data_IF_512649779386
#
_entry.id   IF_512649779386
#
_cell.length_a   1.000
_cell.length_b   1.000
_cell.length_c   1.000
_cell.angle_alpha   90.00
_cell.angle_beta   90.00
_cell.angle_gamma   90.00
#
_symmetry.space_group_name_H-M   'P 1'
#
loop_
_entity.id
_entity.type
_entity.pdbx_description
1 polymer ?
#
# COMPACT_ATOMS: atom_id res chain seq x y z
N UNK A 1 8.31 5.06 25.71
CA UNK A 1 7.38 5.96 25.93
C UNK A 1 7.73 6.70 25.08
N UNK A 2 9.37 7.56 24.77
CA UNK A 2 9.45 8.36 24.09
C UNK A 2 8.99 8.80 23.11
N UNK A 3 7.65 8.02 21.90
CA UNK A 3 7.14 8.49 20.82
C UNK A 3 5.81 9.32 21.83
N UNK A 4 5.40 9.17 22.91
CA UNK A 4 4.29 9.63 23.75
C UNK A 4 4.61 10.86 23.99
N UNK A 5 5.32 11.03 24.72
CA UNK A 5 6.70 12.77 25.38
C UNK A 5 6.55 13.48 23.99
N UNK A 6 7.52 12.85 22.83
CA UNK A 6 7.63 13.68 21.39
C UNK A 6 6.19 13.87 20.82
N UNK A 7 5.30 13.25 20.94
CA UNK A 7 3.51 13.52 20.43
C UNK A 7 3.09 14.89 21.28
N UNK A 8 3.32 15.08 22.96
CA UNK A 8 2.73 15.73 23.66
C UNK A 8 3.64 17.07 23.46
N UNK A 9 4.61 16.79 23.20
CA UNK A 9 5.72 17.77 23.10
C UNK A 9 5.03 18.98 21.89
N UNK A 10 4.83 17.70 20.68
CA UNK A 10 4.73 18.53 20.01
C UNK A 10 3.29 19.84 19.88
N UNK A 11 2.69 18.69 20.53
CA UNK A 11 0.84 19.81 20.73
C UNK A 11 1.03 20.61 21.61
N UNK A 12 1.56 20.58 22.75
CA UNK A 12 1.54 21.78 23.67
C UNK A 12 2.01 23.43 23.59
N UNK A 13 2.75 23.61 22.60
CA UNK A 13 3.15 24.51 21.97
C UNK A 13 1.74 25.32 21.24
N UNK A 14 0.85 24.18 21.03
CA UNK A 14 -0.17 24.73 19.63
C UNK A 14 -1.92 24.61 20.95
N UNK A 15 -1.11 24.52 22.03
CA UNK A 15 -2.39 24.48 23.16
C UNK A 15 -1.71 25.94 23.41
N UNK A 16 -1.15 26.21 23.85
CA UNK A 16 -0.31 27.47 24.43
C UNK A 16 -0.42 28.82 23.97
N UNK A 17 -0.19 28.50 22.28
CA UNK A 17 -1.36 29.37 21.50
C UNK A 17 -2.43 29.50 21.55
N UNK A 18 -3.56 30.67 21.76
CA UNK A 18 -4.90 30.98 22.05
C UNK A 18 -4.92 30.64 20.57
N UNK A 19 -6.11 30.34 20.54
CA UNK A 19 -7.05 30.25 19.19
C UNK A 19 -6.66 29.15 18.21
N UNK A 20 -5.34 28.20 18.00
CA UNK A 20 -4.63 27.56 17.06
C UNK A 20 -5.77 26.68 16.89
N UNK A 21 -6.57 25.72 17.75
CA UNK A 21 -7.27 24.83 17.18
C UNK A 21 -8.75 25.26 16.80
N UNK A 22 -9.06 26.39 17.17
CA UNK A 22 -10.42 27.41 16.74
C UNK A 22 -10.81 28.18 15.23
N UNK A 23 -9.11 28.18 14.70
CA UNK A 23 -9.45 28.43 13.48
C UNK A 23 -9.17 27.20 12.46
N UNK A 24 -10.21 27.48 11.41
CA UNK A 24 -9.34 26.31 10.11
C UNK A 24 -8.85 26.65 9.54
N UNK A 25 -7.68 25.68 9.82
CA UNK A 25 -6.85 25.50 8.71
C UNK A 25 -6.62 24.64 7.80
N UNK A 26 -5.67 24.29 6.79
CA UNK A 26 -5.67 24.25 5.89
C UNK A 26 -5.35 22.49 6.06
N UNK A 27 -5.74 21.67 5.23
CA UNK A 27 -4.59 19.99 5.23
C UNK A 27 -3.75 19.72 5.59
N UNK A 28 -2.51 21.01 5.13
CA UNK A 28 -1.37 20.74 5.60
C UNK A 28 -0.72 21.03 6.27
N UNK A 29 -1.43 21.91 7.32
CA UNK A 29 -1.43 22.26 8.29
C UNK A 29 -1.47 21.21 9.09
N UNK A 30 -3.21 20.61 9.84
CA UNK A 30 -2.98 19.27 10.48
C UNK A 30 -2.18 18.21 10.04
N UNK A 31 -1.79 17.82 8.84
CA UNK A 31 -0.53 16.86 8.61
C UNK A 31 0.93 17.10 9.12
N UNK A 32 1.37 18.19 9.19
CA UNK A 32 2.52 18.42 9.67
C UNK A 32 2.17 19.16 11.10
N UNK A 33 1.58 19.51 11.80
CA UNK A 33 1.72 19.81 13.11
C UNK A 33 1.04 18.76 14.02
N UNK A 34 0.14 17.90 13.60
CA UNK A 34 -0.86 17.23 14.66
C UNK A 34 -0.46 15.74 13.95
N UNK A 35 -0.74 14.95 12.62
CA UNK A 35 -0.66 13.91 12.29
C UNK A 35 0.76 13.46 11.97
N UNK A 36 1.57 14.37 11.86
CA UNK A 36 3.34 13.84 12.48
C UNK A 36 3.52 12.84 13.12
N UNK A 37 2.65 12.67 13.87
CA UNK A 37 2.83 11.30 14.92
C UNK A 37 2.79 10.43 14.40
N UNK A 38 1.40 10.07 13.59
CA UNK A 38 1.88 8.40 12.67
C UNK A 38 3.76 8.16 12.23
N UNK A 39 3.64 9.15 11.40
CA UNK A 39 4.95 9.15 10.53
C UNK A 39 6.18 8.98 11.98
N UNK A 40 6.08 9.45 12.89
CA UNK A 40 6.85 9.10 13.67
C UNK A 40 6.46 8.10 14.64
N UNK A 41 5.47 7.98 14.39
CA UNK A 41 4.77 6.48 15.03
C UNK A 41 5.73 5.39 14.95
N UNK A 42 5.29 5.13 13.32
CA UNK A 42 6.01 4.10 12.11
C UNK A 42 7.27 4.01 11.95
N UNK A 43 7.73 5.34 11.53
CA UNK A 43 9.58 5.13 11.36
C UNK A 43 10.52 4.70 12.42
N UNK A 44 9.74 4.16 14.25
CA UNK A 44 10.65 3.46 14.78
C UNK A 44 10.77 2.08 14.45
N UNK A 45 9.68 1.38 12.98
CA UNK A 45 9.94 0.36 13.23
C UNK A 45 10.89 -0.15 11.66
N UNK A 46 11.58 -1.00 12.11
CA UNK A 46 12.59 -1.01 10.63
C UNK A 46 12.10 -1.95 9.50
N UNK A 47 12.39 -0.81 8.21
CA UNK A 47 11.62 -1.41 7.17
C UNK A 47 10.35 -0.84 6.77
N UNK A 48 9.63 0.09 7.60
CA UNK A 48 8.43 0.45 7.60
C UNK A 48 8.86 2.32 7.08
N UNK A 49 8.05 2.25 6.18
CA UNK A 49 8.02 3.74 6.04
C UNK A 49 6.31 4.15 5.08
N UNK A 50 6.45 5.65 6.09
CA UNK A 50 5.10 6.31 5.74
C UNK A 50 5.54 7.41 4.33
N UNK A 51 4.93 7.37 3.05
CA UNK A 51 4.59 8.03 1.85
C UNK A 51 3.46 8.83 2.20
N UNK A 52 3.55 10.36 2.11
CA UNK A 52 2.91 11.56 1.72
C UNK A 52 2.82 12.23 0.65
N UNK A 53 2.17 12.57 0.46
CA UNK A 53 1.66 13.28 -0.77
C UNK A 53 1.81 13.31 -1.95
N UNK A 54 0.26 12.93 -1.93
CA UNK A 54 -0.51 12.00 -3.15
C UNK A 54 0.51 10.82 -4.25
N UNK A 55 1.12 9.60 -3.21
CA UNK A 55 1.64 8.83 -3.42
C UNK A 55 1.08 7.78 -4.59
N UNK A 56 1.47 7.49 -5.35
CA UNK A 56 0.68 6.49 -6.71
C UNK A 56 0.48 4.89 -5.63
N UNK A 57 -0.73 4.97 -5.14
CA UNK A 57 -0.43 3.28 -4.81
C UNK A 57 -0.14 2.26 -5.94
N UNK A 58 0.83 1.50 -5.89
CA UNK A 58 1.51 -0.02 -6.64
C UNK A 58 0.52 -0.90 -6.55
N UNK A 59 -0.45 -1.31 -5.24
CA UNK A 59 -1.33 -2.31 -5.85
C UNK A 59 -2.60 -1.69 -6.39
N UNK A 60 -2.53 -0.63 -6.33
CA UNK A 60 -3.97 0.08 -6.91
C UNK A 60 -3.54 -0.18 -8.46
N UNK A 61 -2.40 0.36 -9.23
CA UNK A 61 -1.67 0.40 -10.50
C UNK A 61 -1.88 -1.18 -10.78
N UNK A 62 -1.18 -1.77 -9.91
CA UNK A 62 -0.98 -3.79 -10.35
C UNK A 62 -2.26 -4.03 -10.86
N UNK A 63 -3.72 -3.93 -10.01
CA UNK A 63 -4.90 -3.97 -9.91
C UNK A 63 -5.52 -3.79 -11.50
N UNK A 64 -5.30 -2.42 -11.60
CA UNK A 64 -5.68 -2.14 -13.15
C UNK A 64 -5.04 -2.33 -14.49
N UNK A 65 -3.66 -2.80 -14.09
CA UNK A 65 -3.06 -3.53 -15.84
C UNK A 65 -3.07 -4.86 -15.33
N UNK A 66 -3.90 -5.85 -14.86
CA UNK A 66 -3.97 -7.47 -14.54
C UNK A 66 -3.91 -7.57 -16.07
N UNK A 67 -5.20 -7.34 -17.05
CA UNK A 67 -4.73 -7.52 -18.17
C UNK A 67 -4.31 -6.87 -19.47
N UNK A 68 -3.26 -6.45 -19.03
CA UNK A 68 -2.35 -5.69 -19.83
C UNK A 68 -1.54 -6.81 -20.43
N UNK A 69 -1.89 -6.83 -21.91
CA UNK A 69 -0.50 -7.71 -22.98
C UNK A 69 0.51 -7.11 -22.88
N UNK A 70 1.85 -8.08 -23.19
CA UNK A 70 2.87 -8.07 -23.53
C UNK A 70 3.13 -7.77 -25.01
N UNK A 71 3.93 -6.51 -25.22
CA UNK A 71 4.30 -6.20 -26.78
C UNK A 71 4.68 -6.79 -27.87
N UNK A 72 4.59 -7.94 -27.49
CA UNK A 72 4.61 -9.64 -28.10
C UNK A 72 3.47 -9.68 -28.82
N UNK A 73 2.45 -9.88 -28.28
CA UNK A 73 0.57 -10.23 -28.05
C UNK A 73 -0.36 -9.32 -29.13
N UNK A 74 0.13 -7.90 -28.26
CA UNK A 74 -0.76 -6.73 -28.97
C UNK A 74 0.32 -5.23 -28.95
N UNK A 75 -0.06 -4.39 -29.91
CA UNK A 75 0.26 -2.55 -29.43
C UNK A 75 0.49 -2.50 -27.76
N UNK A 76 1.59 -2.28 -27.29
CA UNK A 76 1.64 -2.15 -26.05
C UNK A 76 0.92 -0.73 -25.92
N UNK A 77 0.07 -0.82 -24.88
CA UNK A 77 -0.18 0.32 -24.43
C UNK A 77 0.75 1.48 -23.43
N UNK A 78 -0.15 2.12 -22.85
CA UNK A 78 0.81 2.83 -22.06
C UNK A 78 0.27 2.36 -20.64
N UNK A 79 1.01 1.91 -19.52
CA UNK A 79 0.69 1.64 -18.02
C UNK A 79 -0.01 2.42 -17.66
N UNK A 80 -1.36 1.96 -16.78
CA UNK A 80 -2.02 2.96 -16.26
C UNK A 80 -1.80 3.07 -14.49
N UNK A 81 -1.75 4.41 -14.20
CA UNK A 81 -0.99 4.70 -13.26
C UNK A 81 -2.12 4.16 -11.95
N UNK A 82 -1.05 4.12 -10.92
CA UNK A 82 -2.05 3.99 -9.78
C UNK A 82 -3.13 5.10 -9.10
N UNK A 83 -4.00 4.68 -7.65
CA UNK A 83 -4.60 6.15 -7.43
C UNK A 83 -3.46 6.35 -6.45
N UNK A 84 -3.85 8.22 -6.44
CA UNK A 84 -3.06 8.76 -5.69
C UNK A 84 -3.63 8.66 -3.81
N UNK A 85 -3.29 8.46 -3.16
CA UNK A 85 -3.27 8.30 -1.68
C UNK A 85 -2.77 9.05 -1.25
N UNK A 86 -2.97 10.17 0.18
CA UNK A 86 -2.26 11.05 0.93
C UNK A 86 -1.41 10.66 1.77
N UNK A 87 -1.48 9.31 2.24
CA UNK A 87 -0.68 8.39 3.07
C UNK A 87 -0.51 7.33 2.18
N UNK A 88 0.74 6.81 2.48
CA UNK A 88 0.90 5.33 2.01
C UNK A 88 1.53 4.55 3.33
N UNK A 89 1.56 3.41 3.78
CA UNK A 89 2.19 2.96 4.83
C UNK A 89 2.75 1.75 3.88
N UNK A 90 4.44 1.70 3.35
CA UNK A 90 4.86 0.58 2.68
C UNK A 90 5.90 -0.14 3.91
N UNK A 91 6.54 -1.56 3.72
CA UNK A 91 7.58 -2.27 3.89
C UNK A 91 8.43 -2.29 2.93
N UNK A 92 9.85 -2.00 3.33
CA UNK A 92 10.76 -2.11 2.27
C UNK A 92 10.66 -1.73 1.40
N UNK A 93 10.10 -0.50 0.62
CA UNK A 93 9.24 0.53 -0.35
C UNK A 93 8.36 0.11 -1.18
N UNK A 94 8.54 -1.54 -1.32
CA UNK A 94 7.50 -1.85 -2.40
C UNK A 94 6.27 -2.56 -2.00
N UNK A 95 6.27 -3.21 -0.70
CA UNK A 95 5.30 -3.69 -0.34
C UNK A 95 4.20 -2.44 0.31
N UNK A 96 2.65 -2.31 0.13
CA UNK A 96 1.84 -1.96 1.06
C UNK A 96 1.27 -2.41 1.97
N UNK A 97 1.40 -1.60 2.99
CA UNK A 97 0.09 -2.61 4.41
C UNK A 97 -0.41 -1.50 4.36
N UNK A 98 -0.37 -0.29 4.48
CA UNK A 98 -1.78 0.62 4.37
C UNK A 98 -1.73 1.95 3.82
N UNK A 99 -3.08 2.34 3.63
CA UNK A 99 -3.43 3.78 3.19
C UNK A 99 -4.09 4.83 3.75
N UNK A 100 -3.86 6.12 3.66
CA UNK A 100 -5.01 7.06 3.93
C UNK A 100 -5.33 7.96 2.96
N UNK A 101 -6.27 8.76 3.25
CA UNK A 101 -6.57 9.84 2.93
C UNK A 101 -6.96 11.01 3.90
N UNK A 102 -6.73 12.32 3.46
CA UNK A 102 -6.81 13.44 3.88
C UNK A 102 -7.41 14.48 4.11
N UNK A 103 -8.53 15.08 4.66
CA UNK A 103 -9.48 16.11 4.31
C UNK A 103 -9.18 17.21 5.52
N UNK A 104 -9.14 18.53 5.47
CA UNK A 104 -9.18 19.63 5.99
C UNK A 104 -10.77 19.88 7.11
N UNK A 105 -11.58 19.12 6.59
CA UNK A 105 -12.99 19.27 7.39
C UNK A 105 -13.76 18.06 6.81
N UNK A 106 -14.85 17.43 7.49
CA UNK A 106 -15.68 17.15 6.73
C UNK A 106 -17.03 17.56 6.29
N UNK A 107 -17.58 17.47 5.21
CA UNK A 107 -18.87 18.05 5.19
C UNK A 107 -19.72 17.30 4.87
N UNK A 108 -20.19 16.40 5.32
CA UNK A 108 -20.86 14.78 5.68
C UNK A 108 -20.74 14.13 3.91
N UNK A 109 -20.46 14.82 2.92
CA UNK A 109 -19.98 13.92 1.75
C UNK A 109 -18.64 12.94 2.10
N UNK A 110 -18.02 13.99 2.32
CA UNK A 110 -16.51 13.55 2.15
C UNK A 110 -16.58 12.08 3.03
N UNK A 111 -17.03 12.24 4.48
CA UNK A 111 -16.75 11.05 5.20
C UNK A 111 -17.32 9.68 4.14
N UNK A 112 -18.06 9.75 3.49
CA UNK A 112 -19.27 8.91 2.71
C UNK A 112 -18.25 8.52 1.69
N UNK A 113 -17.90 9.59 0.97
CA UNK A 113 -16.82 9.23 -0.30
C UNK A 113 -15.48 8.42 0.14
N UNK A 114 -14.29 9.50 0.85
CA UNK A 114 -13.20 9.37 1.40
C UNK A 114 -13.06 7.96 2.28
N UNK A 115 -13.88 8.42 3.22
CA UNK A 115 -13.63 6.80 4.69
C UNK A 115 -14.54 5.44 3.98
N UNK A 116 -15.61 5.96 3.43
CA UNK A 116 -16.72 5.20 2.92
C UNK A 116 -16.83 4.50 1.88
N UNK A 117 -15.74 4.80 0.46
CA UNK A 117 -15.74 4.27 -0.63
C UNK A 117 -14.17 4.09 -1.04
N UNK A 118 -13.80 5.12 -1.49
CA UNK A 118 -12.06 5.06 -1.24
C UNK A 118 -10.89 4.60 -0.77
N UNK A 119 -10.93 4.65 0.56
CA UNK A 119 -10.57 3.92 1.90
C UNK A 119 -10.61 2.26 1.17
N UNK A 120 -11.78 1.86 1.27
CA UNK A 120 -11.60 0.53 1.41
C UNK A 120 -11.25 -0.31 0.28
N UNK A 121 -11.74 0.63 -1.00
CA UNK A 121 -11.27 0.17 -2.06
C UNK A 121 -9.64 -0.01 -2.48
N UNK A 122 -8.77 0.78 -1.64
CA UNK A 122 -7.51 1.05 -1.93
C UNK A 122 -6.88 0.34 -0.97
N UNK A 123 -7.44 -0.16 0.24
CA UNK A 123 -7.14 -1.10 1.00
C UNK A 123 -7.46 -2.16 0.18
N UNK A 124 -8.60 -2.70 -0.11
CA UNK A 124 -8.92 -4.05 -1.07
C UNK A 124 -7.38 -4.35 -1.79
N UNK A 125 -7.45 -3.23 -2.37
CA UNK A 125 -5.86 -3.16 -4.03
C UNK A 125 -5.10 -4.15 -2.94
N UNK A 126 -4.80 -3.15 -1.75
CA UNK A 126 -3.58 -3.39 -0.80
C UNK A 126 -3.55 -4.88 -0.63
N UNK A 127 -5.00 -5.13 0.41
CA UNK A 127 -4.73 -6.84 0.95
C UNK A 127 -4.43 -7.73 -0.12
N UNK A 128 -4.90 -7.43 -1.45
CA UNK A 128 -4.73 -8.73 -2.42
C UNK A 128 -3.30 -8.46 -2.86
N UNK A 129 -2.52 -7.53 -3.05
CA UNK A 129 -0.85 -7.15 -2.96
C UNK A 129 -0.29 -8.08 -2.34
N UNK A 130 -0.70 -8.15 -0.85
CA UNK A 130 -0.12 -8.92 0.28
C UNK A 130 -0.70 -10.45 0.03
N UNK A 131 -1.27 -10.77 -0.43
CA UNK A 131 -1.96 -12.29 -0.64
C UNK A 131 -1.02 -12.58 -2.02
N UNK A 132 -0.67 -11.88 -3.02
CA UNK A 132 0.09 -12.23 -4.38
C UNK A 132 1.42 -12.30 -3.18
N UNK A 133 2.26 -11.55 -2.51
CA UNK A 133 3.58 -11.51 -2.17
C UNK A 133 3.60 -12.64 -1.02
N UNK A 134 2.75 -13.25 -0.54
CA UNK A 134 2.41 -14.53 0.52
C UNK A 134 2.11 -15.94 -0.35
N UNK A 135 2.09 -15.63 -1.71
CA UNK A 135 1.45 -16.77 -2.82
C UNK A 135 0.04 -17.41 -2.30
N UNK A 136 -0.78 -16.76 -1.62
CA UNK A 136 -2.05 -17.35 -0.89
C UNK A 136 -2.24 -18.33 -0.33
N UNK A 137 -1.20 -18.36 0.56
CA UNK A 137 -0.97 -19.49 1.48
C UNK A 137 -2.19 -19.31 2.39
N UNK A 138 -2.69 -19.79 2.79
CA UNK A 138 -4.04 -20.17 3.46
C UNK A 138 -4.03 -19.64 4.76
N UNK A 139 -2.89 -20.11 5.37
CA UNK A 139 -2.63 -19.97 6.97
C UNK A 139 -2.36 -18.80 7.33
N UNK A 140 -1.64 -18.12 6.60
CA UNK A 140 -1.22 -16.59 6.86
C UNK A 140 -2.09 -15.58 6.43
N UNK A 141 -3.06 -15.72 5.22
CA UNK A 141 -4.21 -15.06 4.74
C UNK A 141 -5.00 -14.34 5.78
N UNK A 142 -5.36 -15.85 6.76
CA UNK A 142 -6.25 -15.01 8.06
C UNK A 142 -5.93 -14.22 9.02
N UNK A 143 -4.19 -14.09 8.78
CA UNK A 143 -3.65 -13.52 10.01
C UNK A 143 -3.31 -12.08 9.35
N UNK A 144 -3.06 -11.69 8.10
CA UNK A 144 -2.94 -10.51 7.35
C UNK A 144 -3.89 -9.37 7.54
N UNK A 145 -3.67 -8.21 7.70
CA UNK A 145 -4.68 -6.83 7.79
C UNK A 145 -4.14 -5.62 7.48
N UNK A 146 -5.06 -4.96 6.46
CA UNK A 146 -4.52 -3.35 6.05
C UNK A 146 -5.05 -2.72 7.08
N UNK A 147 -4.32 -1.98 6.89
CA UNK A 147 -4.38 -0.43 7.61
C UNK A 147 -5.21 0.73 7.19
N UNK A 148 -6.41 0.89 7.13
CA UNK A 148 -6.96 2.96 6.87
C UNK A 148 -7.19 3.38 7.53
N UNK A 149 -6.23 4.91 7.14
CA UNK A 149 -6.34 5.38 8.13
C UNK A 149 -7.31 6.99 7.40
N UNK A 150 -8.44 7.79 7.86
CA UNK A 150 -9.25 8.94 7.84
C UNK A 150 -9.02 9.74 8.29
N UNK A 151 -8.55 11.18 8.04
CA UNK A 151 -7.96 12.37 8.82
C UNK A 151 -9.40 13.18 7.92
N UNK A 152 -10.04 13.93 9.17
CA UNK A 152 -10.29 15.60 8.68
C UNK A 152 -10.62 16.25 10.00
N UNK A 153 -9.47 17.28 9.65
CA UNK A 153 -8.85 18.10 10.28
C UNK A 153 -8.11 17.29 11.90
N UNK A 154 -9.04 17.99 13.24
CA UNK A 154 -8.43 17.11 14.16
C UNK A 154 -9.15 15.85 14.19
N UNK A 155 -10.12 15.11 13.41
CA UNK A 155 -10.66 14.08 13.82
C UNK A 155 -9.57 13.08 13.34
N UNK A 156 -10.05 11.94 13.48
CA UNK A 156 -8.68 10.63 13.27
C UNK A 156 -9.71 9.32 13.22
N UNK A 157 -10.10 8.82 11.79
CA UNK A 157 -10.45 7.11 11.65
C UNK A 157 -9.72 6.39 11.84
N UNK A 158 -9.90 5.31 12.27
CA UNK A 158 -8.98 4.11 11.94
C UNK A 158 -9.62 2.60 11.37
N UNK A 159 -9.31 2.44 9.89
CA UNK A 159 -10.48 0.95 9.33
C UNK A 159 -9.58 0.29 9.53
N UNK A 160 -9.67 -1.02 9.46
CA UNK A 160 -8.89 -2.59 9.68
C UNK A 160 -9.65 -2.98 8.89
N UNK A 161 -8.87 -3.69 7.71
CA UNK A 161 -9.49 -4.64 6.55
C UNK A 161 -8.88 -5.80 6.83
N UNK A 162 -9.47 -7.34 7.31
CA UNK A 162 -8.80 -8.38 7.43
C UNK A 162 -9.65 -9.41 6.63
N UNK A 163 -9.65 -10.56 6.16
CA UNK A 163 -10.20 -11.83 5.85
C UNK A 163 -10.03 -13.20 6.57
N UNK A 164 -10.78 -12.98 7.67
CA UNK A 164 -10.92 -14.05 8.72
C UNK A 164 -10.94 -15.60 8.21
N UNK A 165 -12.26 -15.74 7.02
CA UNK A 165 -12.28 -17.33 6.87
C UNK A 165 -12.02 -17.39 5.13
N UNK A 166 -10.83 -16.70 4.51
CA UNK A 166 -10.30 -16.80 3.46
C UNK A 166 -11.51 -15.97 2.11
N UNK A 167 -12.35 -16.32 2.24
CA UNK A 167 -13.65 -15.66 1.22
C UNK A 167 -14.36 -14.86 1.36
N UNK A 168 -14.17 -14.14 2.08
CA UNK A 168 -14.81 -12.39 2.45
C UNK A 168 -13.94 -12.04 3.62
N UNK A 169 -13.94 -10.53 2.80
CA UNK A 169 -13.28 -9.41 3.69
C UNK A 169 -14.01 -8.89 4.57
N UNK A 170 -13.62 -8.04 5.60
CA UNK A 170 -14.07 -7.73 6.86
C UNK A 170 -13.75 -6.71 7.03
N UNK A 171 -14.21 -5.70 7.40
CA UNK A 171 -13.62 -3.72 7.67
C UNK A 171 -14.26 -4.02 9.18
N UNK A 172 -13.51 -3.73 9.93
CA UNK A 172 -13.56 -3.18 11.29
C UNK A 172 -13.42 -1.96 11.43
N UNK A 173 -14.29 -0.47 12.04
CA UNK A 173 -14.14 0.31 11.61
C UNK A 173 -14.13 0.94 13.50
N UNK A 174 -13.05 2.25 13.39
CA UNK A 174 -13.08 3.14 14.46
C UNK A 174 -14.24 4.08 14.80
N UNK A 175 -14.52 4.25 16.08
CA UNK A 175 -15.04 5.67 16.53
C UNK A 175 -14.24 6.36 16.29
N UNK A 176 -14.63 7.83 16.31
CA UNK A 176 -13.97 8.63 16.21
C UNK A 176 -13.51 9.14 17.22
N UNK A 177 -11.76 9.70 16.62
CA UNK A 177 -10.77 9.70 17.41
C UNK A 177 -10.36 11.37 17.76
N UNK A 178 -10.35 11.92 18.44
CA UNK A 178 -10.37 13.49 18.36
C UNK A 178 -8.93 14.34 19.36
N UNK A 179 -8.43 14.88 18.36
CA UNK A 179 -7.30 15.90 19.18
C UNK A 179 -8.63 17.04 20.00
N UNK A 180 -8.28 17.11 21.07
CA UNK A 180 -9.26 18.27 21.98
C UNK A 180 -8.40 19.37 21.35
N UNK A 181 -9.56 20.75 21.29
CA UNK A 181 -9.38 22.16 21.16
C UNK A 181 -8.70 22.74 22.85
N UNK A 182 -9.37 21.66 23.97
CA UNK A 182 -8.97 22.83 25.62
C UNK A 182 -7.95 22.02 25.92
N UNK A 183 -7.22 21.81 26.55
CA UNK A 183 -6.12 21.39 27.20
C UNK A 183 -6.81 20.25 28.15
N UNK A 184 -7.78 20.56 28.81
CA UNK A 184 -8.72 20.16 29.87
C UNK A 184 -9.36 18.59 29.09
N UNK A 185 -9.52 18.49 28.31
CA UNK A 185 -10.05 17.22 27.61
C UNK A 185 -9.15 16.50 26.79
N UNK A 186 -7.75 16.60 27.31
CA UNK A 186 -6.26 16.21 26.43
C UNK A 186 -6.82 14.69 26.98
N UNK A 187 -6.14 14.68 28.33
CA UNK A 187 -6.83 12.87 29.15
C UNK A 187 -7.48 12.05 28.44
N UNK A 188 -8.81 12.71 28.20
CA UNK A 188 -10.13 11.79 28.04
C UNK A 188 -9.99 11.75 26.43
N UNK A 189 -9.54 12.59 25.18
CA UNK A 189 -9.50 12.28 23.80
C UNK A 189 -8.68 11.98 23.54
N UNK A 190 -7.65 12.55 24.33
CA UNK A 190 -6.17 12.11 23.47
C UNK A 190 -5.59 11.07 24.09
N UNK A 191 -5.66 10.22 24.78
CA UNK A 191 -5.16 8.96 25.73
C UNK A 191 -5.64 7.96 24.65
N UNK A 192 -7.34 7.73 24.71
CA UNK A 192 -7.94 7.11 23.13
C UNK A 192 -7.16 6.75 21.93
N UNK A 193 -7.05 8.18 21.35
CA UNK A 193 -5.75 8.45 20.29
C UNK A 193 -4.89 7.80 20.36
N UNK A 194 -4.12 8.03 21.23
CA UNK A 194 -2.23 7.53 21.42
C UNK A 194 -2.47 5.78 21.18
N UNK A 195 -3.77 5.44 22.10
CA UNK A 195 -3.65 3.83 22.13
C UNK A 195 -4.17 3.09 21.16
N UNK A 196 -4.96 3.82 20.55
CA UNK A 196 -5.68 3.28 19.17
C UNK A 196 -4.58 2.99 17.98
N UNK A 197 -3.55 4.55 17.83
CA UNK A 197 -2.46 4.17 16.69
C UNK A 197 -1.05 3.58 17.78
N UNK A 198 -1.37 3.47 18.83
CA UNK A 198 -0.10 2.17 19.00
C UNK A 198 -0.58 0.55 18.95
N UNK A 199 -1.86 0.56 19.28
CA UNK A 199 -2.50 -1.10 18.56
C UNK A 199 -2.38 -0.76 16.58
N UNK A 200 -2.56 0.41 16.08
CA UNK A 200 -2.13 0.22 14.55
C UNK A 200 -0.75 -0.10 14.56
N UNK A 201 0.20 0.91 14.94
CA UNK A 201 1.83 -0.12 15.51
C UNK A 201 2.11 -1.21 15.30
N UNK A 202 0.81 -2.47 16.60
CA UNK A 202 1.63 -3.29 16.43
C UNK A 202 1.15 -4.04 15.39
N UNK A 203 -0.06 -3.86 14.63
CA UNK A 203 -0.90 -4.26 13.42
C UNK A 203 0.25 -4.48 12.05
N UNK A 204 0.62 -3.41 12.50
CA UNK A 204 1.94 -3.23 11.29
C UNK A 204 3.25 -3.96 11.21
N UNK A 205 3.28 -3.92 12.61
CA UNK A 205 4.72 -4.70 12.73
C UNK A 205 4.19 -6.39 12.74
N UNK A 206 3.01 -6.66 13.36
CA UNK A 206 2.95 -8.34 13.27
C UNK A 206 3.09 -8.50 11.92
N UNK A 207 2.15 -7.58 10.94
CA UNK A 207 2.11 -7.89 9.28
C UNK A 207 3.77 -8.15 8.96
N UNK A 208 4.56 -7.07 9.20
CA UNK A 208 5.93 -6.76 8.68
C UNK A 208 6.63 -8.05 9.41
N UNK A 209 6.31 -8.37 10.67
CA UNK A 209 7.23 -9.66 11.16
C UNK A 209 6.76 -11.10 10.36
N UNK A 210 5.68 -11.42 9.99
CA UNK A 210 4.90 -12.35 9.49
C UNK A 210 5.49 -12.40 7.96
N UNK A 211 5.65 -11.58 6.74
CA UNK A 211 6.53 -11.32 5.63
C UNK A 211 7.85 -11.69 5.96
N UNK A 212 8.83 -11.35 7.08
CA UNK A 212 9.61 -11.31 6.99
C UNK A 212 9.80 -12.82 7.25
N UNK A 213 9.81 -13.40 8.10
CA UNK A 213 9.99 -14.85 8.77
C UNK A 213 10.04 -15.77 7.07
N UNK A 214 8.57 -15.43 6.15
CA UNK A 214 8.61 -16.50 4.86
C UNK A 214 9.81 -16.07 3.78
N UNK A 215 10.44 -14.48 4.08
CA UNK A 215 11.42 -13.74 3.11
C UNK A 215 12.96 -14.93 3.69
N UNK A 216 13.21 -15.15 5.18
CA UNK A 216 14.63 -15.81 5.18
C UNK A 216 14.05 -16.79 4.98
N UNK A 217 12.85 -18.17 5.33
CA UNK A 217 12.92 -19.55 4.53
C UNK A 217 13.10 -19.66 3.51
N UNK A 218 12.76 -18.58 2.48
CA UNK A 218 13.02 -19.08 1.04
C UNK A 218 14.16 -18.75 0.60
N UNK A 219 15.18 -17.94 1.55
CA UNK A 219 16.20 -17.14 1.35
C UNK A 219 17.30 -19.02 2.07
N UNK A 220 16.52 -19.19 2.93
CA UNK A 220 17.09 -20.78 3.38
C UNK A 220 17.15 -21.53 2.31
N UNK A 221 16.28 -21.67 1.85
CA UNK A 221 15.60 -23.01 0.87
C UNK A 221 16.60 -22.63 -0.43
N UNK A 222 16.25 -21.14 -0.80
CA UNK A 222 17.47 -21.15 -1.67
C UNK A 222 19.14 -21.31 -2.13
N UNK A 223 19.27 -21.29 -0.67
CA UNK A 223 20.65 -21.41 -0.52
C UNK A 223 21.01 -23.08 -0.13
N UNK A 224 19.81 -24.04 0.29
CA UNK A 224 19.92 -25.22 0.54
C UNK A 224 19.60 -25.70 -0.95
N UNK A 225 19.05 -25.59 -2.04
CA UNK A 225 18.71 -25.67 -3.22
C UNK A 225 20.55 -25.54 -4.07
N UNK A 226 20.40 -24.07 -3.89
CA UNK A 226 21.82 -24.01 -4.65
C UNK A 226 23.19 -24.98 -4.07
N UNK A 227 23.33 -25.30 -2.48
CA UNK A 227 24.33 -26.69 -1.99
C UNK A 227 24.16 -27.54 -2.06
N UNK A 228 22.58 -28.74 -2.59
CA UNK A 228 22.18 -29.54 -3.06
C UNK A 228 22.52 -30.20 -4.44
N UNK A 229 22.40 -28.17 -5.44
CA UNK A 229 22.66 -28.75 -6.90
C UNK A 229 24.54 -28.23 -7.09
N UNK A 230 24.83 -27.96 -6.22
CA UNK A 230 26.30 -27.65 -6.12
C UNK A 230 27.32 -28.71 -5.57
N UNK A 231 26.65 -29.80 -4.88
CA UNK A 231 27.22 -31.03 -4.32
C UNK A 231 26.97 -32.20 -5.14
N UNK A 232 26.59 -32.07 -6.44
CA UNK A 232 26.25 -33.47 -7.70
C UNK A 232 27.37 -32.81 -8.19
N UNK A 233 28.29 -33.87 -8.05
CA UNK A 233 29.65 -34.18 -9.03
C UNK A 233 28.95 -33.78 -10.16
N UNK A 234 30.18 -32.80 -11.41
CA UNK A 234 29.79 -32.79 -12.71
C UNK A 234 29.72 -33.92 -13.19
N UNK A 235 28.40 -34.63 -13.74
CA UNK A 235 28.47 -35.17 -14.46
C UNK A 235 27.25 -34.57 -15.78
N UNK A 236 28.05 -34.11 -16.46
CA UNK A 236 27.44 -33.37 -17.67
C UNK A 236 26.56 -34.31 -18.46
N UNK A 237 25.34 -34.17 -17.99
CA UNK A 237 24.20 -34.58 -18.61
C UNK A 237 23.21 -33.03 -19.09
N UNK A 238 23.88 -32.05 -19.54
CA UNK A 238 23.44 -30.99 -20.30
C UNK A 238 22.70 -31.73 -21.54
N UNK A 239 21.52 -32.50 -21.39
CA UNK A 239 21.34 -33.10 -22.61
C UNK A 239 20.85 -31.49 -23.30
N UNK A 240 21.45 -31.51 -24.37
CA UNK A 240 21.13 -30.32 -25.47
C UNK A 240 19.84 -30.34 -25.84
N UNK A 241 18.97 -29.09 -25.10
CA UNK A 241 17.69 -28.73 -25.35
C UNK A 241 18.16 -28.39 -26.66
N UNK A 242 17.93 -28.93 -27.78
CA UNK A 242 17.82 -28.23 -29.16
C UNK A 242 16.70 -27.28 -28.90
N UNK A 243 17.03 -26.13 -29.06
CA UNK A 243 16.28 -24.97 -29.45
C UNK A 243 15.62 -25.31 -30.54
N UNK A 244 14.37 -25.27 -31.02
CA UNK A 244 14.20 -25.38 -32.46
C UNK A 244 14.73 -24.66 -33.05
N UNK A 245 15.11 -24.80 -34.68
CA UNK A 245 15.41 -23.85 -35.42
C UNK A 245 14.63 -23.53 -35.69
N UNK A 246 14.26 -21.90 -35.89
CA UNK A 246 13.32 -21.19 -36.74
C UNK A 246 13.27 -21.37 -38.00
N UNK A 247 12.40 -21.72 -39.32
CA UNK A 247 13.05 -21.77 -40.36
C UNK A 247 13.33 -20.34 -41.04
N UNK A 248 14.16 -20.14 -41.26
CA UNK A 248 14.27 -19.21 -42.35
C UNK A 248 13.97 -18.63 -43.38
N UNK A 249 13.35 -17.79 -43.49
CA UNK A 249 11.94 -16.64 -44.57
C UNK A 249 12.74 -17.24 -45.92
N UNK A 250 12.64 -17.95 -46.52
CA UNK A 250 12.68 -18.49 -48.15
C UNK A 250 11.71 -17.68 -48.78
N UNK A 251 12.34 -16.31 -48.90
CA UNK A 251 11.25 -15.34 -49.75
C UNK A 251 10.99 -15.63 -51.47
N UNK A 252 10.07 -16.07 -51.51
CA UNK A 252 9.41 -15.74 -52.81
C UNK A 252 7.45 -15.42 -52.63
N UNK A 253 6.74 -14.76 -52.35
CA UNK A 253 5.42 -14.66 -53.34
C UNK A 253 5.72 -13.10 -53.75
N UNK A 254 5.91 -13.42 -55.29
CA UNK A 254 5.51 -12.09 -55.83
C UNK A 254 3.79 -11.65 -55.78
N UNK A 255 3.73 -10.39 -55.19
CA UNK A 255 2.34 -9.70 -55.56
C UNK A 255 2.54 -8.88 -57.22
N UNK A 256 0.94 -9.60 -57.71
CA UNK A 256 1.28 -8.76 -58.85
C UNK A 256 0.66 -7.61 -58.60
N UNK A 257 1.85 -6.64 -59.41
CA UNK A 257 1.12 -5.31 -60.13
C UNK A 257 -0.15 -4.23 -59.51
N UNK A 258 0.72 -3.53 -59.08
CA UNK A 258 -0.15 -1.47 -59.01
C UNK A 258 -0.98 -1.38 -60.07
N UNK A 259 -2.41 -1.05 -59.71
CA UNK A 259 -2.81 -0.23 -60.91
C UNK A 259 -3.03 0.99 -60.18
N UNK A 260 -3.23 2.16 -60.57
CA UNK A 260 -3.42 3.54 -60.67
C UNK A 260 -4.38 4.19 -60.22
N UNK A 261 -4.52 5.00 -59.36
CA UNK A 261 -5.50 5.78 -59.05
C UNK A 261 -6.44 6.43 -60.23
N UNK A 262 -7.67 6.59 -59.55
CA UNK A 262 -8.72 7.35 -60.61
C UNK A 262 -9.88 8.17 -59.32
N UNK A 263 -9.33 9.50 -58.87
CA UNK A 263 -10.79 10.24 -58.30
C UNK A 263 -11.68 10.04 -59.67
N UNK A 264 -12.98 10.35 -58.66
CA UNK A 264 -14.06 11.26 -59.60
C UNK A 264 -15.24 11.58 -58.30
N UNK A 265 -15.27 12.83 -58.40
CA UNK A 265 -17.26 13.25 -57.28
C UNK A 265 -17.32 12.63 -56.40
#
# INVERSE_FOLDING_TARGET
>A
MDWICRTLDNLLPLYEKKNTFKKSNNERWYQNRIWTMIDTLLETIEGISVVRGEACSASSSKRKNQERLPASVEKLENKKMGRRQDLIITNNEIIEMGVGEEKSADNNTNMILERGLKCPKAMKDTLLQLYEVIKYNKDLISSLNVVGLTTFGLELYIDIMDNPVNYTCRITRSEKLTIPHNIEELPEKTLPLLSALLSLRLLVSKNSLLLKTRQDTKQELKSSLKRAFSNAEDRNIISKISCALTPEEQGRFKSPGKKAKRNIS
#
